data_IF_953515612321
#
_entry.id   IF_953515612321
#
_cell.length_a   1.000
_cell.length_b   1.000
_cell.length_c   1.000
_cell.angle_alpha   90.00
_cell.angle_beta   90.00
_cell.angle_gamma   90.00
#
_symmetry.space_group_name_H-M   'P 1'
#
loop_
_entity.id
_entity.type
_entity.pdbx_description
1 polymer ?
#
# COMPACT_ATOMS: atom_id res chain seq x y z
N UNK A 1 -21.69 -7.71 -2.92
CA UNK A 1 -20.92 -8.76 -2.17
C UNK A 1 -19.62 -8.16 -2.63
N UNK A 2 -19.24 -8.83 -1.29
CA UNK A 2 -16.95 -8.19 -0.74
C UNK A 2 -16.41 -9.69 -1.47
N UNK A 3 -14.93 -9.13 -1.79
CA UNK A 3 -13.85 -10.26 -1.86
C UNK A 3 -14.06 -11.17 -0.72
N UNK A 4 -14.34 -10.69 0.53
CA UNK A 4 -14.22 -11.34 1.95
C UNK A 4 -15.43 -12.30 1.63
N UNK A 5 -16.58 -11.78 1.52
CA UNK A 5 -17.73 -12.77 1.15
C UNK A 5 -17.34 -13.91 0.33
N UNK A 6 -17.03 -13.50 -1.50
CA UNK A 6 -16.69 -14.68 -1.82
C UNK A 6 -16.00 -16.04 -1.69
N UNK A 7 -14.60 -15.33 -0.57
CA UNK A 7 -13.55 -16.19 -0.57
C UNK A 7 -13.45 -16.90 1.16
N UNK A 8 -14.50 -16.75 1.73
CA UNK A 8 -14.90 -17.52 2.79
C UNK A 8 -14.87 -18.84 2.92
N UNK A 9 -14.25 -19.59 3.58
CA UNK A 9 -14.20 -20.77 3.60
C UNK A 9 -15.72 -21.18 4.40
N UNK A 10 -16.47 -22.53 4.33
CA UNK A 10 -17.67 -22.58 4.98
C UNK A 10 -17.40 -23.26 6.21
N UNK A 11 -15.93 -23.61 6.77
CA UNK A 11 -15.46 -24.05 8.17
C UNK A 11 -15.05 -23.03 8.46
N UNK A 12 -15.04 -22.12 8.12
CA UNK A 12 -14.33 -20.79 9.06
C UNK A 12 -15.49 -19.47 9.52
N UNK A 13 -15.48 -19.31 10.74
CA UNK A 13 -16.55 -17.92 11.24
C UNK A 13 -16.01 -16.46 10.40
N UNK A 14 -16.31 -16.02 9.83
CA UNK A 14 -16.28 -14.90 9.48
C UNK A 14 -15.68 -13.55 10.10
N UNK A 15 -15.75 -13.90 11.25
CA UNK A 15 -15.47 -12.86 12.63
C UNK A 15 -13.78 -12.49 12.47
N UNK A 16 -13.44 -14.63 12.29
CA UNK A 16 -11.89 -14.49 12.22
C UNK A 16 -11.41 -14.74 11.20
N UNK A 17 -11.89 -14.96 10.16
CA UNK A 17 -11.68 -15.27 8.58
C UNK A 17 -11.09 -13.37 7.75
N UNK A 18 -11.97 -12.76 8.32
CA UNK A 18 -11.85 -11.29 7.58
C UNK A 18 -10.64 -10.78 8.81
N UNK A 19 -10.22 -10.67 9.96
CA UNK A 19 -9.18 -10.05 10.52
C UNK A 19 -8.01 -10.94 9.99
N UNK A 20 -8.22 -12.09 9.21
CA UNK A 20 -6.79 -12.81 8.90
C UNK A 20 -6.20 -12.80 7.65
N UNK A 21 -7.19 -12.64 6.90
CA UNK A 21 -7.03 -11.93 5.25
C UNK A 21 -6.52 -10.96 5.59
N UNK A 22 -6.93 -9.89 6.21
CA UNK A 22 -6.24 -8.31 6.11
C UNK A 22 -4.91 -8.51 6.80
N UNK A 23 -4.25 -9.29 7.80
CA UNK A 23 -3.12 -9.68 8.41
C UNK A 23 -2.54 -10.02 7.20
N UNK A 24 -2.93 -11.10 6.39
CA UNK A 24 -2.44 -11.44 5.09
C UNK A 24 -2.07 -10.66 4.35
N UNK A 25 -2.90 -9.80 3.78
CA UNK A 25 -2.66 -8.60 2.88
C UNK A 25 -1.86 -7.95 3.20
N UNK A 26 -1.79 -7.28 4.54
CA UNK A 26 -0.61 -6.26 5.08
C UNK A 26 0.58 -6.75 5.02
N UNK A 27 0.83 -7.60 5.70
CA UNK A 27 2.40 -8.82 5.95
C UNK A 27 2.64 -8.99 4.36
N UNK A 28 1.71 -9.49 2.86
CA UNK A 28 1.97 -9.53 1.78
C UNK A 28 2.77 -7.93 1.06
N UNK A 29 1.86 -6.99 1.58
CA UNK A 29 2.33 -5.94 1.12
C UNK A 29 3.96 -5.26 1.59
N UNK A 30 3.89 -5.56 3.06
CA UNK A 30 4.81 -5.23 3.85
C UNK A 30 6.43 -5.74 3.33
N UNK A 31 6.24 -7.26 2.69
CA UNK A 31 6.96 -7.80 2.25
C UNK A 31 7.68 -7.12 1.18
N UNK A 32 6.71 -7.47 0.01
CA UNK A 32 6.84 -6.85 -1.27
C UNK A 32 7.62 -5.14 -1.13
N UNK A 33 6.97 -4.42 -0.39
CA UNK A 33 7.71 -2.84 0.35
C UNK A 33 9.33 -2.96 0.79
N UNK A 34 9.21 -4.60 1.76
CA UNK A 34 11.12 -4.69 1.71
C UNK A 34 11.58 -5.00 0.34
N UNK A 35 11.26 -6.42 0.22
CA UNK A 35 12.01 -6.71 -1.38
C UNK A 35 12.41 -5.09 -2.67
N UNK A 36 11.00 -4.36 -2.51
CA UNK A 36 11.30 -3.01 -3.48
C UNK A 36 12.42 -2.24 -3.20
N UNK A 37 12.79 -2.21 -2.06
CA UNK A 37 13.57 -0.99 -0.88
C UNK A 37 14.67 -1.87 -1.57
N UNK A 38 14.96 -3.31 -1.76
CA UNK A 38 16.45 -3.66 -1.88
C UNK A 38 16.87 -3.94 -2.94
N UNK A 39 15.75 -3.23 -4.24
CA UNK A 39 16.02 -3.21 -5.92
C UNK A 39 16.62 -1.82 -6.12
N UNK A 40 17.37 -2.01 -7.37
CA UNK A 40 18.59 -0.44 -7.77
C UNK A 40 17.39 0.85 -7.45
N UNK A 41 16.27 0.28 -7.91
CA UNK A 41 15.26 1.80 -8.37
C UNK A 41 15.13 2.19 -6.55
N UNK A 42 14.63 1.13 -5.53
CA UNK A 42 14.85 1.51 -4.10
C UNK A 42 15.44 1.78 -3.53
N UNK A 43 16.66 1.69 -3.41
CA UNK A 43 18.02 1.68 -3.29
C UNK A 43 18.48 3.42 -4.23
N UNK A 44 18.05 3.66 -4.98
CA UNK A 44 17.83 5.24 -5.70
C UNK A 44 16.82 6.19 -5.36
N UNK A 45 15.82 5.53 -4.65
CA UNK A 45 14.97 6.16 -4.33
C UNK A 45 15.35 6.71 -2.71
N UNK A 46 15.94 5.64 -2.03
CA UNK A 46 16.35 6.16 -0.64
C UNK A 46 17.86 6.95 -0.49
N UNK A 47 18.64 6.77 -1.57
CA UNK A 47 19.57 8.06 -2.12
C UNK A 47 19.26 9.24 -2.16
N UNK A 48 18.23 9.39 -3.22
CA UNK A 48 17.03 10.63 -3.28
C UNK A 48 16.84 11.29 -2.06
N UNK A 49 16.29 10.56 -0.81
CA UNK A 49 15.62 10.85 0.00
C UNK A 49 16.77 11.63 0.95
N UNK A 50 18.05 10.60 0.89
CA UNK A 50 19.19 11.38 1.76
C UNK A 50 19.86 12.28 1.64
N UNK A 51 20.19 12.47 0.15
CA UNK A 51 21.22 13.65 -0.82
C UNK A 51 20.57 13.40 -2.03
N UNK A 52 19.61 14.77 -2.34
CA UNK A 52 19.14 15.17 -3.72
C UNK A 52 20.05 15.25 -4.74
N UNK A 53 21.27 16.27 -4.18
CA UNK A 53 22.32 16.27 -4.71
C UNK A 53 22.98 15.39 -4.95
N UNK A 54 23.63 14.87 -4.16
CA UNK A 54 24.62 13.47 -4.66
C UNK A 54 24.26 12.87 -5.63
N UNK A 55 23.04 12.24 -5.27
CA UNK A 55 21.75 11.28 -6.11
C UNK A 55 22.20 11.86 -7.74
N UNK A 56 21.93 13.12 -7.75
CA UNK A 56 21.50 14.12 -9.25
C UNK A 56 23.18 13.82 -9.84
N UNK A 57 24.07 14.00 -8.76
CA UNK A 57 25.54 13.88 -9.49
C UNK A 57 25.90 12.70 -9.79
N UNK A 58 25.51 11.26 -9.24
CA UNK A 58 25.64 9.86 -10.00
C UNK A 58 24.67 9.37 -10.84
N UNK A 59 24.09 10.64 -11.84
CA UNK A 59 23.08 10.40 -12.68
C UNK A 59 21.60 9.59 -12.43
N UNK A 60 21.38 9.80 -11.34
CA UNK A 60 20.02 8.99 -10.83
C UNK A 60 18.67 10.23 -11.10
N UNK A 61 17.42 9.82 -11.84
CA UNK A 61 16.60 10.69 -12.10
C UNK A 61 16.11 11.23 -10.61
N UNK A 62 16.65 12.13 -9.94
CA UNK A 62 15.68 12.67 -8.85
C UNK A 62 14.09 12.70 -8.65
N UNK A 63 14.16 13.49 -9.79
CA UNK A 63 12.81 13.75 -10.05
C UNK A 63 11.73 12.39 -10.11
N UNK A 64 11.91 11.36 -11.09
CA UNK A 64 11.30 10.45 -10.97
C UNK A 64 11.49 9.59 -9.73
N UNK A 65 12.47 9.84 -8.96
CA UNK A 65 12.55 9.14 -7.91
C UNK A 65 11.51 9.94 -6.83
N UNK A 66 11.18 10.83 -6.87
CA UNK A 66 10.11 11.55 -5.96
C UNK A 66 8.83 10.95 -6.04
N UNK A 67 8.77 10.81 -7.55
CA UNK A 67 7.21 10.81 -8.43
C UNK A 67 7.01 9.03 -7.99
N UNK A 68 8.17 8.61 -8.06
CA UNK A 68 7.61 7.19 -7.94
C UNK A 68 7.54 6.87 -6.21
N UNK A 69 8.14 7.54 -5.55
CA UNK A 69 8.06 7.39 -3.45
C UNK A 69 6.55 7.89 -3.37
N UNK A 70 6.51 9.01 -4.23
CA UNK A 70 4.71 9.56 -3.88
C UNK A 70 3.55 8.66 -4.19
N UNK A 71 4.10 7.88 -5.38
CA UNK A 71 2.97 6.78 -6.34
C UNK A 71 3.21 5.66 -5.35
N UNK A 72 4.22 4.92 -4.78
CA UNK A 72 3.98 4.36 -3.85
C UNK A 72 3.18 4.81 -2.31
N UNK A 73 3.30 5.71 -2.15
CA UNK A 73 2.34 6.22 -0.84
C UNK A 73 0.97 6.52 -1.52
N UNK A 74 1.14 6.63 -2.11
CA UNK A 74 -0.52 6.99 -2.59
C UNK A 74 -1.50 5.72 -2.95
N UNK A 75 -0.59 4.70 -3.81
CA UNK A 75 -0.96 3.20 -3.80
C UNK A 75 -1.01 2.72 -2.72
N UNK A 76 -0.41 2.33 -1.30
CA UNK A 76 -1.12 2.13 -0.14
C UNK A 76 -2.24 2.77 0.40
N UNK A 77 -1.90 4.19 0.28
CA UNK A 77 -3.56 4.78 0.82
C UNK A 77 -4.74 4.06 -0.04
N UNK A 78 -4.27 4.24 -1.38
CA UNK A 78 -5.46 3.51 -1.89
C UNK A 78 -6.17 2.03 -1.77
N UNK A 79 -4.78 0.91 -1.49
CA UNK A 79 -5.37 -0.39 -0.69
C UNK A 79 -6.02 -0.49 0.53
N UNK A 80 -5.61 0.80 1.18
CA UNK A 80 -5.98 0.92 2.49
C UNK A 80 -7.90 1.12 2.38
N UNK A 81 -7.96 2.17 1.67
CA UNK A 81 -9.19 2.83 1.29
C UNK A 81 -10.41 1.65 1.21
N UNK A 82 -9.60 1.20 0.18
CA UNK A 82 -9.99 0.06 -0.56
C UNK A 82 -10.84 -1.46 0.18
N UNK A 83 -9.90 -1.88 1.77
CA UNK A 83 -10.19 -2.69 2.27
C UNK A 83 -10.97 -2.41 3.02
N UNK A 84 -10.73 -1.16 3.33
CA UNK A 84 -12.10 -0.27 4.15
C UNK A 84 -13.42 -0.58 3.65
N UNK A 85 -13.50 -0.15 2.76
CA UNK A 85 -14.85 -0.18 1.80
C UNK A 85 -15.31 -1.68 2.02
N UNK A 86 -14.60 -2.46 1.36
CA UNK A 86 -14.63 -3.93 1.65
C UNK A 86 -15.05 -4.56 3.05
N UNK A 87 -14.52 -3.83 4.32
CA UNK A 87 -14.70 -4.20 5.57
C UNK A 87 -16.04 -3.84 5.72
N UNK A 88 -16.92 -2.66 5.35
CA UNK A 88 -18.14 -1.91 5.63
C UNK A 88 -19.41 -2.91 4.46
N UNK A 89 -18.70 -3.57 3.58
CA UNK A 89 -19.97 -4.32 2.74
C UNK A 89 -20.17 -3.14 1.45
N UNK A 90 -19.90 -2.11 1.33
CA UNK A 90 -19.86 -1.14 0.10
C UNK A 90 -18.93 0.17 0.35
N UNK A 91 -19.17 0.88 -0.42
CA UNK A 91 -18.31 2.65 -0.54
C UNK A 91 -19.40 3.70 -0.65
N UNK A 92 -19.87 4.37 0.38
CA UNK A 92 -21.12 5.01 0.38
C UNK A 92 -20.11 6.63 0.26
N UNK A 93 -20.95 7.78 0.12
CA UNK A 93 -20.24 9.20 -0.62
C UNK A 93 -19.78 9.80 1.43
N UNK A 94 -20.74 9.31 2.35
CA UNK A 94 -20.36 9.69 3.78
C UNK A 94 -18.94 9.30 4.39
N UNK A 95 -18.15 8.07 3.84
CA UNK A 95 -17.07 7.34 4.39
C UNK A 95 -15.84 8.25 4.32
N UNK A 96 -15.85 9.09 3.69
CA UNK A 96 -14.69 10.18 3.76
C UNK A 96 -14.94 11.32 4.05
N UNK A 97 -15.78 11.48 4.64
CA UNK A 97 -16.54 13.19 5.20
C UNK A 97 -15.31 13.11 6.79
N UNK A 98 -14.92 13.79 6.56
CA UNK A 98 -13.32 14.03 7.64
C UNK A 98 -12.19 13.46 8.33
N UNK A 99 -12.03 12.76 6.84
CA UNK A 99 -10.67 11.91 6.79
C UNK A 99 -9.88 12.88 5.71
N UNK A 100 -8.70 13.81 6.41
CA UNK A 100 -7.81 14.12 5.84
C UNK A 100 -6.61 13.40 5.40
N UNK A 101 -6.26 13.50 4.26
CA UNK A 101 -5.31 12.74 3.59
C UNK A 101 -4.10 13.44 3.22
#
# INVERSE_FOLDING_TARGET
PTLFTLLQPEWLSDYVFRPLLLVFIVIAAKLLLDWFFTTQKGLAIRATGSNPRMARAQGVNTGGMILLGMAISNALVALAGALFAQTQGGADISMGIGTIV
#
